data_IF_316833024956
#
_entry.id   IF_316833024956
#
_cell.length_a   1.000
_cell.length_b   1.000
_cell.length_c   1.000
_cell.angle_alpha   90.00
_cell.angle_beta   90.00
_cell.angle_gamma   90.00
#
_symmetry.space_group_name_H-M   'P 1'
#
loop_
_entity.id
_entity.type
_entity.pdbx_description
1 polymer ?
#
# COMPACT_ATOMS: atom_id res chain seq x y z
N UNK A 1 18.30 6.60 9.95
CA UNK A 1 18.84 7.11 8.23
C UNK A 1 17.50 7.42 7.14
N UNK A 2 17.63 8.83 7.46
CA UNK A 2 16.33 9.41 6.28
C UNK A 2 16.88 9.41 4.59
N UNK A 3 16.19 8.58 3.98
CA UNK A 3 16.28 8.62 2.45
C UNK A 3 16.30 9.81 1.80
N UNK A 4 16.32 10.84 2.26
CA UNK A 4 15.66 12.32 1.94
C UNK A 4 16.86 13.33 1.44
N UNK A 5 17.84 12.68 1.14
CA UNK A 5 19.63 13.60 0.91
C UNK A 5 19.57 13.63 -0.63
N UNK A 6 19.43 13.03 -1.23
CA UNK A 6 19.18 12.72 -3.08
C UNK A 6 17.80 12.88 -3.26
N UNK A 7 16.50 12.64 -2.64
CA UNK A 7 15.55 12.51 -3.73
C UNK A 7 14.71 13.78 -3.24
N UNK A 8 13.96 14.87 -4.40
CA UNK A 8 13.39 15.88 -4.41
C UNK A 8 11.65 15.79 -4.10
N UNK A 9 10.93 16.49 -3.46
CA UNK A 9 9.94 16.60 -3.66
C UNK A 9 9.03 16.49 -4.70
N UNK A 10 8.43 15.62 -5.08
CA UNK A 10 6.97 15.64 -5.57
C UNK A 10 6.51 17.19 -6.07
N UNK A 11 5.56 17.56 -6.87
CA UNK A 11 5.18 18.87 -6.83
C UNK A 11 3.35 18.35 -7.20
N UNK A 12 2.61 19.09 -5.83
CA UNK A 12 1.72 18.57 -5.93
C UNK A 12 1.38 16.73 -6.12
N UNK A 13 1.47 16.13 -5.83
CA UNK A 13 1.14 14.77 -5.24
C UNK A 13 0.39 14.08 -5.83
N UNK A 14 -1.18 14.58 -5.27
CA UNK A 14 -2.56 14.97 -5.45
C UNK A 14 -3.39 14.69 -6.45
N UNK A 15 -2.45 15.36 -7.30
CA UNK A 15 -2.57 15.88 -9.08
C UNK A 15 -2.00 14.81 -9.72
N UNK A 16 -1.47 13.42 -9.50
CA UNK A 16 -0.77 12.49 -10.03
C UNK A 16 -1.75 10.81 -9.46
N UNK A 17 -1.34 10.18 -10.51
CA UNK A 17 -2.53 9.03 -10.04
C UNK A 17 -1.50 7.82 -11.37
N UNK A 18 -1.71 6.49 -11.04
CA UNK A 18 -0.98 5.30 -11.45
C UNK A 18 0.75 5.37 -11.31
N UNK A 19 1.26 5.86 -9.85
CA UNK A 19 2.61 5.71 -10.18
C UNK A 19 3.43 4.32 -10.61
N UNK A 20 3.98 4.51 -11.53
CA UNK A 20 4.85 3.19 -11.73
C UNK A 20 6.63 3.65 -11.72
N UNK A 21 6.71 2.87 -10.69
CA UNK A 21 8.44 2.47 -10.79
C UNK A 21 9.08 1.26 -11.17
N UNK A 22 10.59 1.54 -12.18
CA UNK A 22 10.99 0.52 -12.73
C UNK A 22 12.58 0.60 -12.05
N UNK A 23 12.95 -0.37 -12.08
CA UNK A 23 14.47 -1.43 -11.68
C UNK A 23 15.14 -0.62 -12.82
N UNK A 24 14.67 -0.51 -14.28
CA UNK A 24 15.72 -0.22 -15.26
C UNK A 24 16.40 1.04 -15.50
N UNK A 25 14.88 1.94 -14.61
CA UNK A 25 15.07 3.77 -14.72
C UNK A 25 14.85 4.00 -13.32
N UNK A 26 15.77 4.12 -12.33
CA UNK A 26 16.08 4.44 -10.48
C UNK A 26 15.86 6.02 -10.95
N UNK A 27 14.97 6.32 -10.32
CA UNK A 27 14.83 7.68 -9.28
C UNK A 27 13.85 8.21 -10.56
N UNK A 28 13.59 7.65 -11.48
CA UNK A 28 12.35 8.04 -12.42
C UNK A 28 11.23 7.47 -12.00
N UNK A 29 10.38 8.36 -12.13
CA UNK A 29 8.63 7.78 -12.17
C UNK A 29 7.85 7.77 -12.76
N UNK A 30 6.79 7.08 -13.30
CA UNK A 30 6.05 7.27 -14.48
C UNK A 30 4.73 8.09 -13.97
N UNK A 31 4.35 8.87 -14.28
CA UNK A 31 2.61 8.91 -13.53
C UNK A 31 1.93 9.58 -14.54
N UNK A 32 0.21 9.47 -14.27
CA UNK A 32 -0.63 9.78 -15.17
C UNK A 32 -1.45 10.98 -14.44
N UNK A 33 -1.88 12.56 -15.11
CA UNK A 33 -2.85 13.56 -14.40
C UNK A 33 -4.58 12.63 -13.43
N UNK A 34 -4.69 12.39 -15.30
CA UNK A 34 -6.50 11.31 -14.81
C UNK A 34 -6.09 10.02 -15.27
N UNK A 35 -7.51 9.08 -15.17
CA UNK A 35 -6.94 7.39 -15.93
C UNK A 35 -6.71 7.64 -17.33
N UNK A 36 -7.50 8.98 -18.14
CA UNK A 36 -7.22 8.79 -19.60
C UNK A 36 -6.08 9.66 -20.04
N UNK A 37 -5.28 10.13 -18.97
CA UNK A 37 -4.17 11.45 -19.92
C UNK A 37 -2.99 10.47 -20.19
N UNK A 38 -2.16 11.22 -20.76
CA UNK A 38 -1.04 10.37 -21.34
C UNK A 38 -0.22 10.32 -20.05
N UNK A 39 0.91 9.35 -19.68
CA UNK A 39 1.94 9.35 -18.89
C UNK A 39 3.08 10.26 -19.09
N UNK A 40 3.19 10.85 -18.05
CA UNK A 40 4.38 11.43 -17.74
C UNK A 40 5.44 10.78 -16.62
N UNK A 41 6.96 10.95 -17.27
CA UNK A 41 7.95 10.96 -16.87
C UNK A 41 8.39 12.08 -16.14
N UNK A 42 8.93 11.67 -14.73
CA UNK A 42 8.87 13.01 -13.31
C UNK A 42 10.54 12.12 -12.86
N UNK A 43 11.53 12.67 -13.06
CA UNK A 43 12.20 12.36 -11.73
C UNK A 43 12.89 12.71 -10.79
N UNK A 44 12.26 12.17 -10.19
CA UNK A 44 12.77 12.65 -8.50
C UNK A 44 14.37 12.68 -7.74
N UNK A 45 15.26 12.60 -8.46
CA UNK A 45 16.86 12.91 -7.97
C UNK A 45 17.12 14.27 -8.33
N UNK A 46 17.94 14.76 -7.24
CA UNK A 46 18.54 15.97 -7.02
C UNK A 46 19.87 16.23 -7.84
N UNK A 47 20.45 15.09 -8.25
CA UNK A 47 21.09 15.19 -9.29
C UNK A 47 21.06 13.37 -9.82
N UNK A 48 21.09 13.63 -10.94
CA UNK A 48 21.11 12.39 -11.98
C UNK A 48 21.98 11.72 -12.61
N UNK A 49 22.75 11.80 -12.06
CA UNK A 49 24.29 11.16 -11.63
C UNK A 49 24.43 10.61 -10.39
N UNK A 50 24.03 10.59 -9.28
CA UNK A 50 24.03 10.16 -8.00
C UNK A 50 23.00 9.43 -7.31
N UNK A 51 23.28 8.24 -7.95
CA UNK A 51 22.20 6.70 -7.09
C UNK A 51 22.35 6.91 -5.48
N UNK A 52 21.63 7.09 -4.79
CA UNK A 52 21.36 6.95 -3.23
C UNK A 52 22.09 5.68 -2.96
N UNK A 53 22.85 5.22 -2.02
CA UNK A 53 23.81 3.93 -2.06
C UNK A 53 22.85 3.00 -1.23
N UNK A 54 22.73 2.07 -1.76
CA UNK A 54 21.87 1.07 -1.40
C UNK A 54 22.19 0.34 0.38
N UNK A 55 23.41 0.57 0.85
CA UNK A 55 23.70 1.23 2.53
C UNK A 55 22.63 1.74 2.78
N UNK A 56 22.12 3.21 2.58
CA UNK A 56 21.38 4.04 3.02
C UNK A 56 19.97 4.21 2.93
N UNK A 57 19.43 2.98 2.49
CA UNK A 57 18.12 2.43 2.28
C UNK A 57 17.79 1.90 3.57
N UNK A 58 16.62 1.48 3.72
CA UNK A 58 16.30 1.27 4.98
C UNK A 58 15.94 -0.49 4.50
N UNK A 59 16.08 -0.99 5.13
CA UNK A 59 16.27 -2.64 5.64
C UNK A 59 14.83 -2.43 4.96
N UNK A 60 14.42 -3.60 3.93
CA UNK A 60 13.04 -4.05 3.84
C UNK A 60 12.51 -4.97 4.94
N UNK A 61 11.52 -4.05 5.18
CA UNK A 61 10.04 -4.37 5.99
C UNK A 61 8.94 -5.59 5.42
N UNK A 62 9.47 -6.78 5.24
CA UNK A 62 8.28 -7.77 5.04
C UNK A 62 7.16 -7.29 5.81
N UNK A 63 6.27 -7.43 5.47
CA UNK A 63 4.60 -7.27 6.11
C UNK A 63 4.57 -8.69 6.38
N UNK A 64 4.00 -9.17 8.15
CA UNK A 64 4.00 -9.83 8.48
C UNK A 64 2.70 -10.93 7.59
N UNK A 65 1.97 -10.11 7.14
CA UNK A 65 0.41 -10.84 6.15
C UNK A 65 -0.35 -10.67 7.02
N UNK A 66 -1.19 -11.74 7.01
CA UNK A 66 -2.70 -11.42 7.32
C UNK A 66 -2.56 -12.85 8.46
N UNK A 67 -2.96 -12.63 9.94
CA UNK A 67 -3.14 -13.76 10.79
C UNK A 67 -3.86 -14.74 10.39
N UNK A 68 -4.03 -16.03 11.05
CA UNK A 68 -5.11 -16.97 10.01
C UNK A 68 -6.47 -16.67 10.39
N UNK A 69 -6.86 -16.16 11.76
CA UNK A 69 -7.91 -15.46 12.11
C UNK A 69 -8.84 -14.78 11.12
N UNK A 70 -8.18 -13.62 10.85
CA UNK A 70 -8.28 -13.16 9.52
C UNK A 70 -8.29 -13.87 8.05
N UNK A 71 -7.52 -14.52 7.96
CA UNK A 71 -7.64 -14.59 6.54
C UNK A 71 -9.06 -16.26 6.52
N UNK A 72 -9.01 -16.63 7.56
CA UNK A 72 -10.50 -17.64 8.07
C UNK A 72 -11.65 -16.58 7.82
N UNK A 73 -11.83 -15.32 8.24
CA UNK A 73 -13.20 -14.13 8.36
C UNK A 73 -13.36 -13.98 6.71
N UNK A 74 -11.75 -13.61 6.27
CA UNK A 74 -12.03 -13.02 4.61
C UNK A 74 -12.51 -14.36 4.13
N UNK A 75 -12.23 -15.90 4.28
CA UNK A 75 -12.72 -16.87 3.28
C UNK A 75 -14.13 -17.13 3.79
N UNK A 76 -14.72 -16.93 5.25
CA UNK A 76 -15.79 -17.60 5.37
C UNK A 76 -17.21 -16.43 5.27
N UNK A 77 -16.80 -15.48 5.40
CA UNK A 77 -18.05 -14.10 5.63
C UNK A 77 -17.42 -13.14 4.20
N UNK A 78 -16.36 -12.70 3.81
CA UNK A 78 -16.15 -11.72 2.48
C UNK A 78 -16.25 -12.42 1.15
N UNK A 79 -15.70 -13.57 1.01
CA UNK A 79 -15.60 -14.87 -0.08
C UNK A 79 -16.74 -14.57 -1.05
N UNK A 80 -17.91 -14.81 -0.49
CA UNK A 80 -19.09 -14.87 -1.73
C UNK A 80 -19.61 -13.43 -2.00
N UNK A 81 -19.26 -12.35 -1.23
CA UNK A 81 -19.34 -10.95 -1.89
C UNK A 81 -18.02 -10.48 -3.42
N UNK A 82 -17.44 -11.16 -3.75
CA UNK A 82 -16.55 -11.11 -4.98
C UNK A 82 -17.20 -12.05 -5.81
N UNK A 83 -17.13 -10.95 -7.29
CA UNK A 83 -18.01 -11.21 -8.21
C UNK A 83 -17.27 -12.65 -9.10
N UNK A 84 -16.22 -12.91 -8.84
CA UNK A 84 -15.59 -13.46 -9.91
C UNK A 84 -14.68 -14.51 -8.94
N UNK A 85 -14.43 -15.26 -8.98
CA UNK A 85 -13.32 -16.42 -9.12
C UNK A 85 -12.03 -16.17 -8.51
N UNK A 86 -11.71 -15.78 -9.99
CA UNK A 86 -10.35 -14.74 -9.69
C UNK A 86 -10.46 -13.72 -8.91
N UNK A 87 -11.01 -13.00 -8.94
CA UNK A 87 -11.30 -12.05 -7.27
C UNK A 87 -11.70 -12.57 -6.18
N UNK A 88 -12.16 -13.68 -5.94
CA UNK A 88 -12.70 -14.68 -4.62
C UNK A 88 -10.88 -15.31 -4.20
N UNK A 89 -10.47 -15.58 -5.07
CA UNK A 89 -9.00 -16.64 -5.02
C UNK A 89 -7.74 -15.50 -4.86
N UNK A 90 -8.13 -14.08 -5.47
CA UNK A 90 -6.96 -13.10 -4.77
C UNK A 90 -7.07 -12.22 -3.79
N UNK A 91 -8.69 -12.22 -3.03
CA UNK A 91 -8.96 -11.17 -2.09
C UNK A 91 -9.05 -12.40 -0.74
N UNK A 92 -9.60 -13.06 -0.88
CA UNK A 92 -10.12 -14.72 -0.22
C UNK A 92 -10.03 -15.62 -0.02
N UNK A 93 -8.29 -16.13 -0.40
CA UNK A 93 -7.78 -17.59 -0.40
C UNK A 93 -8.25 -18.06 0.37
N UNK A 94 -8.30 -19.39 0.19
CA UNK A 94 -8.80 -20.88 1.44
C UNK A 94 -6.95 -20.55 2.78
N UNK A 95 -7.50 -20.20 3.56
CA UNK A 95 -5.99 -20.27 4.66
C UNK A 95 -5.42 -21.68 4.60
N UNK A 96 -4.29 -21.54 4.70
CA UNK A 96 -3.31 -22.58 4.71
C UNK A 96 -3.03 -23.63 6.47
N UNK A 97 -3.33 -22.72 7.38
CA UNK A 97 -3.42 -23.13 8.56
C UNK A 97 -4.78 -23.53 8.50
N UNK A 98 -5.28 -25.17 9.26
CA UNK A 98 -6.48 -25.63 9.15
C UNK A 98 -7.20 -24.46 10.47
N UNK A 99 -8.55 -24.70 10.45
CA UNK A 99 -9.47 -23.15 11.70
C UNK A 99 -9.43 -24.36 13.22
N UNK A 100 -9.27 -25.54 12.64
CA UNK A 100 -9.16 -26.15 14.59
C UNK A 100 -8.00 -25.25 15.40
N UNK A 101 -6.52 -24.76 14.38
CA UNK A 101 -5.73 -24.66 15.31
C UNK A 101 -5.69 -23.12 15.60
N UNK A 102 -6.94 -22.53 14.93
CA UNK A 102 -6.51 -20.71 15.14
C UNK A 102 -7.58 -20.85 16.15
N UNK A 103 -7.38 -20.14 17.27
CA UNK A 103 -7.85 -19.81 18.58
C UNK A 103 -8.36 -18.02 18.04
N UNK A 104 -9.98 -18.26 17.91
CA UNK A 104 -10.82 -17.21 17.44
C UNK A 104 -11.61 -16.22 18.39
N UNK A 105 -10.90 -16.16 19.65
CA UNK A 105 -11.25 -15.50 20.81
C UNK A 105 -10.90 -14.05 21.41
N UNK A 106 -9.85 -13.17 20.28
CA UNK A 106 -9.26 -12.48 20.97
C UNK A 106 -9.11 -10.79 19.81
N UNK A 107 -9.60 -10.76 19.01
CA UNK A 107 -9.63 -9.67 17.97
C UNK A 107 -11.02 -8.91 17.14
N UNK A 108 -12.04 -9.22 17.71
CA UNK A 108 -13.21 -8.47 17.13
C UNK A 108 -13.80 -7.68 17.27
N UNK A 109 -12.18 -6.37 18.19
CA UNK A 109 -12.67 -5.04 18.06
C UNK A 109 -12.01 -4.63 16.71
N UNK A 110 -12.70 -4.23 15.81
CA UNK A 110 -12.73 -2.86 14.68
C UNK A 110 -11.53 -2.45 15.50
N UNK A 111 -10.28 -1.75 14.87
CA UNK A 111 -9.43 -0.59 15.14
C UNK A 111 -9.99 0.56 14.90
N UNK A 112 -10.77 1.59 16.19
CA UNK A 112 -11.35 2.49 15.87
C UNK A 112 -11.54 3.70 14.62
N UNK A 113 -13.05 3.32 13.93
CA UNK A 113 -13.21 3.90 13.77
C UNK A 113 -13.02 5.88 13.88
N UNK A 114 -12.19 6.40 13.57
CA UNK A 114 -12.12 7.67 14.34
C UNK A 114 -13.77 8.49 14.25
N UNK A 115 -14.25 9.12 15.85
CA UNK A 115 -15.34 9.19 15.47
C UNK A 115 -15.40 10.74 15.76
N UNK A 116 -16.15 11.38 15.03
CA UNK A 116 -16.16 12.46 14.43
C UNK A 116 -15.00 13.64 15.50
N UNK A 117 -14.78 14.23 14.56
CA UNK A 117 -13.99 15.40 15.41
C UNK A 117 -14.72 16.72 15.44
N UNK A 118 -14.96 16.55 17.00
CA UNK A 118 -15.63 17.91 17.21
C UNK A 118 -14.78 19.00 17.16
N UNK A 119 -15.90 20.28 16.22
CA UNK A 119 -15.77 21.11 15.76
C UNK A 119 -13.97 21.99 15.48
N UNK A 120 -13.92 22.54 15.07
CA UNK A 120 -13.19 24.02 14.53
C UNK A 120 -14.22 24.93 13.98
N UNK A 121 -15.13 25.93 14.73
CA UNK A 121 -15.50 27.11 14.03
C UNK A 121 -14.53 27.91 13.81
N UNK A 122 -14.04 27.90 12.15
CA UNK A 122 -13.10 29.32 12.11
C UNK A 122 -13.96 30.48 12.88
N UNK A 123 -13.63 31.48 13.18
CA UNK A 123 -13.86 32.80 13.44
C UNK A 123 -12.63 33.65 12.75
#
# INVERSE_FOLDING_TARGET
>A
MCITKDVKSLKNPRSYHHFVVDSTKPGTVLCKELFDSPTVSINLLKCEDILPSVNDVPVEKVSVGLDPSRQWYLFDNIRELCKSESSKNSTCPKPVVPKSEVNVDETNEMPNHPTKRKGLLLR
#
